data_IF_692311455017
#
_entry.id   IF_692311455017
#
_cell.length_a   1.000
_cell.length_b   1.000
_cell.length_c   1.000
_cell.angle_alpha   90.00
_cell.angle_beta   90.00
_cell.angle_gamma   90.00
#
_symmetry.space_group_name_H-M   'P 1'
#
loop_
_entity.id
_entity.type
_entity.pdbx_description
1 polymer ?
#
# COMPACT_ATOMS: atom_id res chain seq x y z
N UNK A 1 12.83 -11.23 7.80
CA UNK A 1 12.43 -10.41 6.86
C UNK A 1 12.99 -8.78 6.79
N UNK A 2 14.23 -8.61 5.55
CA UNK A 2 14.71 -7.76 6.10
C UNK A 2 13.89 -6.23 5.17
N UNK A 3 13.83 -6.59 4.11
CA UNK A 3 13.03 -5.62 3.53
C UNK A 3 11.76 -4.52 4.17
N UNK A 4 11.09 -5.63 4.83
CA UNK A 4 10.16 -4.43 5.81
C UNK A 4 10.55 -3.78 6.96
N UNK A 5 11.38 -4.93 7.35
CA UNK A 5 12.02 -4.50 8.68
C UNK A 5 12.96 -2.86 8.62
N UNK A 6 13.06 -2.73 7.17
CA UNK A 6 13.75 -1.39 7.29
C UNK A 6 13.27 -0.33 7.58
N UNK A 7 11.80 -0.52 7.14
CA UNK A 7 10.39 0.56 7.14
C UNK A 7 9.57 0.11 8.30
N UNK A 8 10.13 -0.29 9.33
CA UNK A 8 8.74 -0.88 10.16
C UNK A 8 8.68 0.71 11.01
N UNK A 9 9.30 1.36 10.96
CA UNK A 9 8.58 2.69 11.02
C UNK A 9 8.59 3.76 10.89
N UNK A 10 7.88 3.65 9.46
CA UNK A 10 7.92 4.25 8.51
C UNK A 10 6.55 4.98 8.30
N UNK A 11 5.75 6.22 8.57
CA UNK A 11 4.28 6.44 8.15
C UNK A 11 4.38 7.67 7.08
N UNK A 12 3.31 7.70 6.79
CA UNK A 12 2.58 8.27 6.09
C UNK A 12 1.25 8.74 6.11
N UNK A 13 0.66 9.51 6.01
CA UNK A 13 -0.78 10.44 5.34
C UNK A 13 -1.51 9.48 4.30
N UNK A 14 -2.12 9.28 3.74
CA UNK A 14 -2.94 8.95 3.11
C UNK A 14 -4.42 8.84 2.65
N UNK A 15 -4.80 8.92 1.43
CA UNK A 15 -6.39 9.26 1.13
C UNK A 15 -6.77 7.86 0.87
N UNK A 16 -7.81 7.07 1.80
CA UNK A 16 -8.47 5.90 1.66
C UNK A 16 -9.75 5.89 1.39
N UNK A 17 -10.13 5.07 0.16
CA UNK A 17 -11.26 5.11 -0.02
C UNK A 17 -11.92 3.93 0.05
N UNK A 18 -12.61 3.04 0.69
CA UNK A 18 -13.35 1.89 0.68
C UNK A 18 -14.28 1.14 -0.26
N UNK A 19 -14.87 2.04 -0.87
CA UNK A 19 -16.16 1.77 -2.60
C UNK A 19 -15.67 2.85 -3.51
N UNK A 20 -16.05 2.77 -4.76
CA UNK A 20 -15.83 3.32 -6.01
C UNK A 20 -16.40 4.37 -5.29
N UNK A 21 -17.32 4.72 -4.36
CA UNK A 21 -18.61 5.88 -4.69
C UNK A 21 -18.65 6.36 -3.02
N UNK A 22 -17.81 5.76 -2.60
CA UNK A 22 -17.23 6.12 -1.12
C UNK A 22 -16.76 7.44 -1.24
N UNK A 23 -16.57 7.85 -0.09
CA UNK A 23 -16.00 9.15 0.13
C UNK A 23 -14.37 8.93 0.33
N UNK A 24 -13.27 9.76 0.54
CA UNK A 24 -12.30 9.59 0.77
C UNK A 24 -11.80 10.09 2.07
N UNK A 25 -10.90 8.79 3.06
CA UNK A 25 -10.51 9.23 4.31
C UNK A 25 -9.21 9.64 4.33
N UNK A 26 -9.07 10.26 5.55
CA UNK A 26 -7.52 10.28 6.08
C UNK A 26 -6.70 9.27 6.67
N UNK A 27 -6.25 8.77 6.26
CA UNK A 27 -5.74 7.31 6.83
C UNK A 27 -4.19 7.43 7.37
N UNK A 28 -3.74 6.75 8.28
CA UNK A 28 -1.86 6.85 8.46
C UNK A 28 -1.83 5.22 7.72
N UNK A 29 -0.98 5.39 6.77
CA UNK A 29 -0.14 4.34 6.44
C UNK A 29 1.18 3.73 6.88
N UNK A 30 0.95 2.63 7.59
CA UNK A 30 2.18 2.02 8.08
C UNK A 30 2.24 0.75 7.82
N UNK A 31 3.76 0.00 7.82
CA UNK A 31 3.76 -1.37 7.75
C UNK A 31 3.54 -2.40 9.12
N UNK A 32 3.02 -3.84 8.59
CA UNK A 32 2.78 -4.32 9.26
C UNK A 32 4.13 -5.40 8.45
N UNK A 33 3.94 -7.19 8.99
CA UNK A 33 4.79 -7.93 8.78
C UNK A 33 4.86 -8.29 7.57
N UNK A 34 3.46 -8.46 6.31
CA UNK A 34 3.81 -8.32 5.52
C UNK A 34 2.71 -7.94 4.41
N UNK A 35 2.34 -6.83 5.18
CA UNK A 35 0.76 -5.64 5.24
C UNK A 35 0.96 -4.46 5.30
N UNK A 36 -0.07 -3.24 4.54
CA UNK A 36 0.23 -2.14 4.55
C UNK A 36 -1.10 -1.91 5.56
N UNK A 37 -0.51 -1.42 6.63
CA UNK A 37 -1.65 -0.98 7.58
C UNK A 37 -2.29 0.11 7.25
N UNK A 38 -3.74 -0.19 7.34
CA UNK A 38 -4.11 1.61 7.69
C UNK A 38 -5.07 1.69 8.53
N UNK A 39 -4.53 2.93 9.37
CA UNK A 39 -5.44 3.14 10.69
C UNK A 39 -5.97 4.81 10.47
N UNK A 40 -6.60 4.82 11.78
CA UNK A 40 -7.20 6.21 11.98
C UNK A 40 -6.24 7.34 12.35
N UNK A 41 -6.69 8.34 12.05
CA UNK A 41 -5.67 9.40 13.38
C UNK A 41 -5.60 8.80 14.60
N UNK A 42 -5.81 7.98 15.39
CA UNK A 42 -6.01 7.82 16.59
C UNK A 42 -5.53 6.36 16.34
N UNK A 43 -4.87 6.06 15.98
CA UNK A 43 -4.33 4.74 15.47
C UNK A 43 -4.51 3.52 15.64
N UNK A 44 -6.28 3.92 15.31
CA UNK A 44 -6.96 2.56 15.36
C UNK A 44 -7.06 1.87 13.93
N UNK A 45 -6.91 0.93 13.87
CA UNK A 45 -6.89 -0.34 12.47
C UNK A 45 -7.75 -0.69 11.88
N UNK A 46 -8.16 0.31 10.51
CA UNK A 46 -9.12 0.07 9.46
C UNK A 46 -9.15 -0.96 8.93
N UNK A 47 -8.02 -1.59 8.02
CA UNK A 47 -7.98 -2.29 7.60
C UNK A 47 -6.25 -2.52 6.96
N UNK A 48 -6.24 -3.48 6.65
CA UNK A 48 -4.46 -3.82 6.17
C UNK A 48 -5.05 -4.26 4.69
N UNK A 49 -3.45 -4.49 3.73
CA UNK A 49 -3.53 -4.75 2.16
C UNK A 49 -2.96 -5.63 2.70
N UNK A 50 -2.85 -6.45 1.64
CA UNK A 50 -1.22 -8.05 1.26
C UNK A 50 -0.45 -6.99 1.08
N UNK A 51 0.78 -6.87 0.92
CA UNK A 51 1.96 -6.20 -0.12
C UNK A 51 1.87 -6.43 -1.37
N UNK A 52 1.84 -8.43 -1.23
CA UNK A 52 2.09 -8.63 -2.52
C UNK A 52 0.43 -8.72 -3.43
N UNK A 53 -0.42 -8.14 -3.03
CA UNK A 53 -1.76 -7.66 -4.19
C UNK A 53 -1.94 -6.11 -4.01
N UNK A 54 -0.76 -5.43 -3.94
CA UNK A 54 -1.07 -4.25 -4.14
C UNK A 54 -0.74 -3.75 -5.51
N UNK A 55 -1.53 -2.90 -6.22
CA UNK A 55 -1.34 -2.43 -7.82
C UNK A 55 -1.27 -1.05 -7.65
N UNK A 56 -0.44 -0.63 -8.94
CA UNK A 56 -0.67 1.24 -9.22
C UNK A 56 -2.32 1.01 -10.06
N UNK A 57 -3.28 2.06 -9.82
CA UNK A 57 -4.31 2.03 -10.06
C UNK A 57 -4.22 3.65 -11.11
N UNK A 58 -3.07 4.46 -11.04
CA UNK A 58 -3.04 5.66 -11.86
C UNK A 58 -2.20 6.72 -10.81
N UNK A 59 -2.16 7.84 -11.15
CA UNK A 59 -1.57 9.09 -10.70
C UNK A 59 -2.75 10.09 -10.24
N UNK A 60 -2.40 10.65 -9.06
CA UNK A 60 -2.75 11.75 -8.37
C UNK A 60 -1.67 13.15 -8.59
N UNK A 61 -2.33 13.82 -8.51
CA UNK A 61 -1.68 15.50 -8.60
C UNK A 61 -0.45 15.30 -8.35
N UNK A 62 0.14 14.70 -7.28
CA UNK A 62 1.72 14.79 -6.24
C UNK A 62 1.65 13.77 -6.29
N UNK A 63 1.06 12.35 -6.04
CA UNK A 63 1.53 11.24 -5.77
C UNK A 63 0.70 9.94 -6.54
N UNK A 64 0.70 8.88 -5.92
CA UNK A 64 -0.02 7.30 -6.90
C UNK A 64 -0.89 7.13 -5.81
N UNK A 65 -1.81 6.42 -7.03
CA UNK A 65 -3.20 6.09 -6.51
C UNK A 65 -2.80 4.00 -6.83
N UNK A 66 -2.79 3.53 -5.43
CA UNK A 66 -3.05 1.85 -5.27
C UNK A 66 -4.19 1.39 -5.04
N UNK A 67 -4.64 0.15 -5.42
CA UNK A 67 -5.08 -0.31 -4.66
C UNK A 67 -5.07 -2.07 -5.16
N UNK A 68 -6.10 -2.90 -4.25
CA UNK A 68 -5.66 -4.16 -3.89
C UNK A 68 -6.53 -5.17 -4.41
N UNK A 69 -7.68 -4.44 -5.46
CA UNK A 69 -8.49 -5.33 -5.67
C UNK A 69 -8.82 -5.11 -7.61
N UNK A 70 -9.06 -6.34 -8.24
CA UNK A 70 -9.29 -6.14 -9.72
C UNK A 70 -10.07 -4.97 -10.73
N UNK A 71 -11.06 -4.56 -9.59
CA UNK A 71 -12.09 -3.52 -10.50
C UNK A 71 -11.13 -1.99 -9.78
N UNK A 72 -10.53 -2.13 -9.08
CA UNK A 72 -9.86 -0.81 -8.80
C UNK A 72 -11.15 0.08 -7.53
N UNK A 73 -11.70 -0.54 -6.97
CA UNK A 73 -13.29 0.08 -6.41
C UNK A 73 -12.19 0.55 -4.69
N UNK A 74 -11.61 0.02 -4.29
CA UNK A 74 -10.73 -0.14 -3.10
C UNK A 74 -9.35 0.63 -3.37
N UNK A 75 -9.04 2.31 -2.99
CA UNK A 75 -7.91 2.81 -3.43
C UNK A 75 -7.40 3.51 -2.42
N UNK A 76 -5.97 3.91 -2.37
CA UNK A 76 -5.26 4.61 -1.30
C UNK A 76 -3.96 5.43 -2.10
N UNK A 77 -4.67 6.75 -1.95
CA UNK A 77 -4.00 7.39 -2.55
C UNK A 77 -2.66 8.16 -1.98
N UNK A 78 -1.66 8.19 -1.84
CA UNK A 78 -0.24 8.67 -1.56
C UNK A 78 0.38 9.39 -1.90
N UNK A 79 1.23 10.97 -1.48
CA UNK A 79 1.84 11.40 -2.04
C UNK A 79 3.43 11.78 -1.41
N UNK A 80 3.48 11.17 -0.25
CA UNK A 80 4.62 11.20 0.22
C UNK A 80 5.69 9.96 -0.31
N UNK A 81 6.98 11.05 -1.06
CA UNK A 81 7.14 10.25 -2.13
C UNK A 81 8.43 8.98 -1.40
N UNK A 82 8.78 8.59 -0.19
CA UNK A 82 9.45 8.10 1.09
C UNK A 82 8.57 6.70 1.34
N UNK A 83 7.51 7.42 1.40
CA UNK A 83 6.52 6.05 1.45
C UNK A 83 6.18 5.50 0.03
N UNK A 84 6.01 6.32 -1.12
CA UNK A 84 5.46 5.37 -2.01
C UNK A 84 6.88 4.30 -2.62
N UNK A 85 8.12 5.14 -2.80
CA UNK A 85 9.78 4.56 -2.61
C UNK A 85 9.52 3.23 -1.99
N UNK A 86 9.08 3.35 -0.51
CA UNK A 86 8.96 2.19 0.30
C UNK A 86 8.22 0.91 -0.22
N UNK A 87 6.94 1.18 -0.73
CA UNK A 87 6.27 0.22 -1.45
C UNK A 87 6.52 -0.59 -2.03
N UNK A 88 7.00 0.37 -3.16
CA UNK A 88 7.71 -0.47 -4.32
C UNK A 88 8.93 -1.09 -4.05
N UNK A 89 9.60 -0.97 -3.34
CA UNK A 89 10.67 -1.25 -2.51
C UNK A 89 10.42 -2.93 -2.25
N UNK A 90 9.13 -3.05 -1.44
CA UNK A 90 8.92 -3.68 -0.86
C UNK A 90 8.41 -5.07 -1.43
N UNK A 91 7.30 -4.41 -2.17
CA UNK A 91 6.64 -5.11 -3.46
C UNK A 91 7.40 -5.23 -4.21
N UNK A 92 8.87 -5.35 -5.21
CA UNK A 92 10.14 -5.67 -5.71
C UNK A 92 10.59 -6.88 -5.18
N UNK A 93 10.99 -6.70 -3.81
CA UNK A 93 11.71 -7.76 -3.25
C UNK A 93 10.63 -8.81 -3.11
N UNK A 94 9.26 -8.71 -2.46
CA UNK A 94 8.68 -9.97 -2.72
C UNK A 94 8.45 -10.53 -4.26
N UNK A 95 8.36 -9.65 -4.98
CA UNK A 95 8.28 -10.26 -6.48
C UNK A 95 9.25 -11.18 -6.53
N UNK A 96 10.73 -10.66 -6.30
CA UNK A 96 11.28 -11.07 -6.77
C UNK A 96 12.02 -12.98 -5.96
N UNK A 97 11.02 -13.22 -5.15
CA UNK A 97 11.33 -14.55 -3.68
C UNK A 97 10.16 -15.07 -4.77
N UNK A 98 9.73 -14.80 -5.11
CA UNK A 98 7.96 -15.64 -6.04
C UNK A 98 8.85 -17.00 -7.19
N UNK A 99 8.04 -17.95 -7.29
CA UNK A 99 8.49 -19.16 -7.78
C UNK A 99 7.91 -18.52 -9.39
N UNK A 100 8.54 -18.92 -10.62
CA UNK A 100 7.72 -18.29 -11.54
C UNK A 100 7.90 -19.21 -12.54
N UNK A 101 5.89 -19.49 -12.40
CA UNK A 101 5.44 -20.97 -12.80
C UNK A 101 5.89 -20.85 -14.40
N UNK A 102 5.98 -21.44 -15.12
CA UNK A 102 5.51 -21.50 -16.60
C UNK A 102 7.30 -20.90 -17.39
N UNK A 103 8.14 -20.55 -16.42
CA UNK A 103 8.94 -20.31 -16.81
C UNK A 103 10.43 -21.31 -16.59
N UNK A 104 11.51 -21.55 -17.55
CA UNK A 104 12.00 -22.88 -17.38
C UNK A 104 12.85 -22.86 -17.74
#
# INVERSE_FOLDING_TARGET
MTAIKEFERLESLGLWRDLKDSQRREVVVSFGESTLVLSDINNRPITHWSLAAIEDAGNSENGIIFTVDDLGEETLEIDDQIMISAIYKIKASIEARRPHPGRL
#
